data_IF_918942130757
#
_entry.id   IF_918942130757
#
_cell.length_a   1.000
_cell.length_b   1.000
_cell.length_c   1.000
_cell.angle_alpha   90.00
_cell.angle_beta   90.00
_cell.angle_gamma   90.00
#
_symmetry.space_group_name_H-M   'P 1'
#
loop_
_entity.id
_entity.type
_entity.pdbx_description
1 polymer ?
#
# COMPACT_ATOMS: atom_id res chain seq x y z
N UNK A 1 -24.73 -18.60 11.51
CA UNK A 1 -25.73 -17.78 11.82
C UNK A 1 -25.51 -16.49 12.02
N UNK A 2 -25.50 -15.38 11.20
CA UNK A 2 -25.10 -13.73 11.48
C UNK A 2 -26.19 -13.44 12.14
N UNK A 3 -25.53 -12.54 13.55
CA UNK A 3 -26.06 -11.84 14.01
C UNK A 3 -25.58 -10.35 14.49
N UNK A 4 -26.43 -9.34 15.16
CA UNK A 4 -25.77 -8.15 15.53
C UNK A 4 -24.25 -8.12 16.31
N UNK A 5 -23.34 -7.56 16.33
CA UNK A 5 -22.42 -7.89 17.22
C UNK A 5 -22.79 -6.77 18.64
N UNK A 6 -22.13 -7.38 19.47
CA UNK A 6 -22.40 -7.05 21.00
C UNK A 6 -21.72 -6.08 21.31
N UNK A 7 -22.08 -4.97 22.02
CA UNK A 7 -21.63 -3.25 22.60
C UNK A 7 -20.14 -3.54 23.15
N UNK A 8 -19.22 -3.08 22.76
CA UNK A 8 -17.88 -3.56 22.76
C UNK A 8 -17.38 -2.28 23.61
N UNK A 9 -17.70 -1.69 24.84
CA UNK A 9 -16.75 -1.10 25.52
C UNK A 9 -15.53 -0.51 25.55
N UNK A 10 -14.41 0.58 25.68
CA UNK A 10 -13.46 0.83 25.63
C UNK A 10 -12.97 -0.03 27.00
N UNK A 11 -11.64 -0.88 26.60
CA UNK A 11 -10.85 -1.89 27.41
C UNK A 11 -11.34 -3.31 27.22
N UNK A 12 -12.46 -3.57 26.02
CA UNK A 12 -12.86 -5.00 25.64
C UNK A 12 -11.58 -5.59 24.89
N UNK A 13 -11.38 -6.97 25.33
CA UNK A 13 -10.54 -7.89 24.49
C UNK A 13 -11.48 -8.98 24.12
N UNK A 14 -11.55 -8.88 22.48
CA UNK A 14 -12.34 -9.67 21.66
C UNK A 14 -11.39 -10.74 21.33
N UNK A 15 -11.54 -12.14 21.63
CA UNK A 15 -10.79 -13.08 20.87
C UNK A 15 -11.65 -14.17 20.14
N UNK A 16 -11.09 -14.68 19.58
CA UNK A 16 -12.00 -15.62 18.83
C UNK A 16 -12.30 -16.72 19.88
N UNK A 17 -13.40 -17.81 19.77
CA UNK A 17 -13.77 -19.33 20.71
C UNK A 17 -14.17 -19.79 19.76
N UNK A 18 -12.90 -21.06 19.84
CA UNK A 18 -13.03 -22.19 19.11
C UNK A 18 -13.97 -22.61 19.15
N UNK A 19 -15.27 -23.24 17.71
CA UNK A 19 -15.62 -24.25 17.83
C UNK A 19 -17.03 -22.95 17.77
N UNK A 20 -17.12 -21.31 17.45
CA UNK A 20 -18.06 -20.99 17.68
C UNK A 20 -19.01 -20.54 16.06
N UNK A 21 -20.26 -21.00 16.17
CA UNK A 21 -21.18 -21.05 15.34
C UNK A 21 -21.63 -19.42 14.96
N UNK A 22 -21.52 -18.56 15.57
CA UNK A 22 -22.15 -17.41 15.37
C UNK A 22 -21.37 -16.25 15.04
N UNK A 23 -21.89 -15.69 13.96
CA UNK A 23 -20.89 -14.55 13.22
C UNK A 23 -21.34 -13.29 13.62
N UNK A 24 -20.74 -12.53 13.94
CA UNK A 24 -20.71 -10.76 14.13
C UNK A 24 -20.65 -9.80 13.31
N UNK A 25 -21.71 -8.84 13.35
CA UNK A 25 -21.63 -7.97 12.04
C UNK A 25 -21.45 -6.93 13.06
N UNK A 26 -20.96 -5.80 12.45
CA UNK A 26 -20.40 -4.39 13.15
C UNK A 26 -20.54 -3.57 12.02
N UNK A 27 -22.22 -2.92 11.87
CA UNK A 27 -22.22 -1.89 10.83
C UNK A 27 -22.43 -0.71 11.32
N UNK A 28 -21.58 0.43 10.82
CA UNK A 28 -22.17 1.83 11.34
C UNK A 28 -21.63 2.11 12.65
N UNK A 29 -20.68 0.98 13.30
CA UNK A 29 -20.29 0.94 14.72
C UNK A 29 -19.28 1.77 14.97
N UNK A 30 -19.11 2.84 16.44
CA UNK A 30 -18.01 3.57 16.64
C UNK A 30 -17.71 2.90 17.73
N UNK A 31 -16.24 2.03 17.40
CA UNK A 31 -15.33 1.30 18.23
C UNK A 31 -14.39 2.16 18.88
N UNK A 32 -14.26 2.14 20.08
CA UNK A 32 -12.88 2.80 20.94
C UNK A 32 -12.43 2.15 22.02
N UNK A 33 -10.92 1.58 21.88
CA UNK A 33 -9.79 1.23 23.08
C UNK A 33 -10.14 0.50 22.87
N UNK A 34 -10.59 -1.10 22.19
CA UNK A 34 -11.20 -2.31 21.67
C UNK A 34 -9.87 -3.09 21.11
N UNK A 35 -9.80 -4.05 22.06
CA UNK A 35 -8.33 -5.00 21.07
C UNK A 35 -8.73 -6.10 20.97
N UNK A 36 -8.67 -6.24 19.36
CA UNK A 36 -9.15 -7.65 18.99
C UNK A 36 -7.73 -8.54 18.96
N UNK A 37 -7.95 -9.63 19.14
CA UNK A 37 -6.15 -10.53 19.29
C UNK A 37 -6.82 -12.00 18.72
N UNK A 38 -5.87 -12.76 17.96
CA UNK A 38 -5.52 -13.56 17.31
C UNK A 38 -7.12 -14.23 16.74
N UNK A 39 -7.49 -13.03 16.20
CA UNK A 39 -8.97 -13.69 15.33
C UNK A 39 -8.08 -13.90 13.54
N UNK A 40 -8.50 -15.13 13.32
CA UNK A 40 -7.72 -15.84 12.27
C UNK A 40 -8.94 -16.19 11.08
N UNK A 41 -9.72 -16.55 11.61
CA UNK A 41 -11.43 -16.74 9.84
C UNK A 41 -12.38 -15.45 10.42
N UNK A 42 -11.70 -14.35 10.08
CA UNK A 42 -12.61 -12.85 10.08
C UNK A 42 -13.99 -13.40 9.03
N UNK A 43 -13.86 -13.28 8.04
CA UNK A 43 -15.25 -13.28 7.30
C UNK A 43 -16.03 -14.36 7.69
N UNK A 44 -16.02 -15.65 8.58
CA UNK A 44 -16.91 -16.32 8.68
C UNK A 44 -17.09 -16.44 10.71
N UNK A 45 -16.36 -15.17 10.74
CA UNK A 45 -17.21 -14.73 12.31
C UNK A 45 -16.88 -13.00 13.15
N UNK A 46 -16.43 -12.76 12.08
CA UNK A 46 -16.44 -10.71 11.93
C UNK A 46 -16.38 -10.33 10.81
N UNK A 47 -17.62 -9.37 11.20
CA UNK A 47 -17.58 -8.52 9.60
C UNK A 47 -17.49 -7.36 10.30
N UNK A 48 -16.92 -5.72 9.96
CA UNK A 48 -17.10 -4.83 10.21
C UNK A 48 -17.47 -3.93 8.63
N UNK A 49 -18.47 -3.48 8.06
CA UNK A 49 -18.85 -2.11 7.60
C UNK A 49 -19.17 -1.25 8.13
N UNK A 50 -18.49 -0.14 7.44
CA UNK A 50 -19.21 1.88 7.75
C UNK A 50 -18.33 1.84 9.01
N UNK A 51 -17.53 1.38 9.89
CA UNK A 51 -17.21 1.08 11.43
C UNK A 51 -16.14 2.57 11.21
N UNK A 52 -16.45 3.29 12.39
CA UNK A 52 -15.46 3.93 12.89
C UNK A 52 -14.62 3.30 14.15
N UNK A 53 -13.06 3.20 13.93
CA UNK A 53 -12.03 1.96 14.93
C UNK A 53 -11.12 3.81 15.61
N UNK A 54 -11.50 3.85 16.81
CA UNK A 54 -10.64 4.78 17.20
C UNK A 54 -9.81 4.51 18.69
N UNK A 55 -8.64 4.34 18.23
CA UNK A 55 -7.53 3.98 19.48
C UNK A 55 -7.56 2.36 19.67
N UNK A 56 -8.31 1.37 18.56
CA UNK A 56 -8.05 0.16 18.62
C UNK A 56 -6.88 -0.42 18.50
N UNK A 57 -6.82 -1.44 18.85
CA UNK A 57 -5.39 -2.79 19.08
C UNK A 57 -5.84 -4.09 17.92
N UNK A 58 -5.09 -4.22 16.98
CA UNK A 58 -5.35 -5.95 15.94
C UNK A 58 -4.16 -6.31 16.27
N UNK A 59 -3.90 -7.26 17.01
CA UNK A 59 -3.09 -8.36 17.69
C UNK A 59 -2.76 -9.84 17.10
N UNK A 60 -2.08 -10.10 16.06
CA UNK A 60 -1.91 -11.58 15.92
C UNK A 60 -3.64 -12.32 15.02
N UNK A 61 -3.83 -11.02 14.22
CA UNK A 61 -4.94 -11.39 13.42
C UNK A 61 -4.55 -11.44 12.15
N UNK A 62 -5.62 -12.09 11.50
CA UNK A 62 -5.79 -12.53 10.15
C UNK A 62 -6.82 -11.26 9.72
N UNK A 63 -6.53 -10.46 8.78
CA UNK A 63 -7.81 -9.77 8.56
C UNK A 63 -8.26 -9.68 6.76
N UNK A 64 -9.08 -10.51 6.33
CA UNK A 64 -9.15 -11.26 5.38
C UNK A 64 -10.42 -10.26 4.96
N UNK A 65 -10.67 -9.88 3.66
CA UNK A 65 -11.51 -9.41 3.17
C UNK A 65 -12.00 -7.59 3.25
N UNK A 66 -12.24 -7.07 4.55
CA UNK A 66 -12.88 -6.28 4.20
C UNK A 66 -13.07 -5.26 5.90
N UNK A 67 -11.34 -4.81 5.59
CA UNK A 67 -11.31 -3.16 6.63
C UNK A 67 -12.06 -2.09 6.21
N UNK A 68 -12.69 -1.99 4.62
CA UNK A 68 -13.02 -0.77 4.11
C UNK A 68 -14.78 -1.11 3.65
N UNK A 69 -15.37 -0.52 3.09
CA UNK A 69 -16.99 -0.53 2.69
C UNK A 69 -17.08 -1.28 1.13
N UNK A 70 -17.58 -2.68 1.06
CA UNK A 70 -17.53 -3.53 -0.29
C UNK A 70 -18.94 -2.45 -0.82
N UNK A 71 -19.55 -1.56 -0.47
CA UNK A 71 -20.80 -1.08 -1.39
C UNK A 71 -20.39 0.09 -2.26
N UNK A 72 -20.94 -0.10 -3.37
CA UNK A 72 -20.68 1.29 -4.36
C UNK A 72 -21.48 2.54 -3.58
N UNK A 73 -21.67 2.44 -2.41
CA UNK A 73 -21.88 3.87 -1.46
C UNK A 73 -20.97 4.97 -1.23
N UNK A 74 -20.91 5.98 -2.22
CA UNK A 74 -19.35 6.92 -1.78
C UNK A 74 -20.13 7.38 -0.73
N UNK A 75 -20.11 6.92 0.47
CA UNK A 75 -20.63 7.92 2.01
C UNK A 75 -19.68 7.28 3.37
N UNK A 76 -20.19 5.87 2.62
CA UNK A 76 -19.56 4.44 3.59
C UNK A 76 -18.25 4.30 3.34
N UNK A 77 -17.47 4.95 4.18
CA UNK A 77 -15.85 4.30 4.48
C UNK A 77 -15.98 3.89 6.21
N UNK A 78 -14.95 2.43 6.21
CA UNK A 78 -14.21 2.61 7.63
C UNK A 78 -13.49 3.24 8.03
N UNK A 79 -13.20 4.15 8.87
CA UNK A 79 -11.96 4.42 9.23
C UNK A 79 -11.54 4.14 10.41
N UNK A 80 -10.28 4.15 10.51
CA UNK A 80 -9.29 3.70 11.28
C UNK A 80 -8.66 5.11 11.94
N UNK A 81 -8.54 5.88 12.97
CA UNK A 81 -7.68 6.76 14.17
C UNK A 81 -6.83 6.05 15.00
N UNK A 82 -5.42 6.21 15.05
CA UNK A 82 -4.31 6.08 16.21
C UNK A 82 -4.95 4.90 16.31
N UNK A 83 -5.41 3.54 15.75
CA UNK A 83 -4.83 2.27 15.63
C UNK A 83 -4.20 1.47 15.26
N UNK A 84 -3.72 0.73 15.91
CA UNK A 84 -2.15 -0.25 16.02
C UNK A 84 -2.29 -1.92 15.30
N UNK A 85 -2.12 -1.98 14.58
CA UNK A 85 -2.17 -3.41 13.76
C UNK A 85 -0.55 -4.07 14.07
N UNK A 86 -0.45 -5.29 14.97
CA UNK A 86 0.95 -5.57 15.09
C UNK A 86 0.64 -7.07 14.87
N UNK A 87 1.54 -7.51 14.24
CA UNK A 87 1.99 -9.06 13.46
C UNK A 87 0.66 -9.19 13.02
N UNK A 88 -0.34 -8.64 12.29
CA UNK A 88 -1.50 -8.96 11.68
C UNK A 88 -1.19 -9.27 10.12
N UNK A 89 -1.87 -10.35 9.47
CA UNK A 89 -2.00 -10.69 8.61
C UNK A 89 -2.80 -10.50 7.79
N UNK A 90 -2.16 -8.99 6.35
CA UNK A 90 -3.15 -8.73 5.76
C UNK A 90 -3.12 -8.57 3.91
N UNK A 91 -2.68 -10.21 4.10
CA UNK A 91 -2.58 -10.46 2.65
C UNK A 91 -4.15 -11.16 2.42
N UNK A 92 -4.05 -10.90 0.88
CA UNK A 92 -5.63 -10.31 0.35
C UNK A 92 -6.35 -9.71 1.19
N UNK A 93 -5.98 -8.52 1.56
CA UNK A 93 -7.05 -8.20 2.49
C UNK A 93 -7.34 -6.92 1.09
N UNK A 94 -8.42 -6.86 0.32
CA UNK A 94 -8.81 -5.66 -0.85
C UNK A 94 -9.37 -4.77 0.26
N UNK A 95 -9.06 -3.50 0.03
CA UNK A 95 -9.21 -2.09 0.92
C UNK A 95 -9.60 -1.30 -0.24
N UNK A 96 -11.10 -1.44 0.12
CA UNK A 96 -11.90 0.14 -0.73
C UNK A 96 -12.80 0.92 0.30
N UNK A 97 -12.01 2.27 0.51
CA UNK A 97 -12.65 3.00 0.85
C UNK A 97 -12.50 2.85 2.30
N UNK A 98 -11.44 3.37 2.58
CA UNK A 98 -11.00 3.41 4.24
C UNK A 98 -10.44 4.07 4.13
N UNK A 99 -10.20 4.91 5.00
CA UNK A 99 -9.03 6.38 6.21
C UNK A 99 -8.70 5.53 6.99
N UNK A 100 -7.27 5.41 7.23
CA UNK A 100 -6.45 5.22 8.01
C UNK A 100 -5.42 6.41 8.56
N UNK A 101 -5.64 6.78 9.86
CA UNK A 101 -5.53 8.30 10.09
C UNK A 101 -4.37 8.57 11.74
N UNK A 102 -3.46 8.97 11.34
CA UNK A 102 -2.20 8.56 12.71
C UNK A 102 -1.91 6.60 13.48
N UNK A 103 -2.13 5.41 12.18
CA UNK A 103 -2.15 4.46 12.42
C UNK A 103 -0.88 3.91 12.55
N UNK A 104 -0.36 2.62 13.47
CA UNK A 104 0.81 2.01 13.20
C UNK A 104 0.65 0.89 12.66
N UNK A 105 1.08 -0.01 11.73
CA UNK A 105 1.38 -0.90 11.12
C UNK A 105 3.11 -1.02 11.97
N UNK A 106 2.74 -3.03 12.39
CA UNK A 106 3.77 -3.22 13.16
C UNK A 106 4.55 -4.52 12.84
N UNK A 107 5.25 -4.92 11.99
CA UNK A 107 5.32 -6.45 11.64
C UNK A 107 4.53 -6.89 10.90
N UNK A 108 3.68 -6.22 10.31
CA UNK A 108 2.63 -6.85 9.42
C UNK A 108 2.85 -7.71 8.27
N UNK A 109 2.26 -8.53 7.67
CA UNK A 109 2.21 -9.39 6.52
C UNK A 109 1.48 -8.71 5.64
N UNK A 110 2.19 -8.14 4.40
CA UNK A 110 1.47 -7.59 3.20
C UNK A 110 1.29 -8.48 2.19
N UNK A 111 0.67 -8.19 1.11
CA UNK A 111 -0.13 -8.38 -0.43
C UNK A 111 -0.64 -7.76 -0.44
N UNK A 112 -1.28 -6.45 -0.08
CA UNK A 112 -2.38 -5.73 -0.15
C UNK A 112 -2.20 -4.87 -1.65
N UNK A 113 -3.78 -4.37 -1.72
CA UNK A 113 -4.04 -3.42 -2.47
C UNK A 113 -4.97 -2.48 -2.28
N UNK A 114 -4.34 -1.27 -1.87
CA UNK A 114 -4.99 0.05 -1.50
C UNK A 114 -5.80 0.78 -2.46
N UNK A 115 -6.49 0.76 -3.01
CA UNK A 115 -7.43 1.14 -4.38
C UNK A 115 -7.88 2.63 -3.97
N UNK A 116 -9.28 2.49 -2.83
CA UNK A 116 -9.82 4.21 -2.63
C UNK A 116 -9.30 4.01 -1.10
N UNK A 117 -8.15 4.17 -0.35
CA UNK A 117 -7.96 4.84 0.64
C UNK A 117 -7.18 5.72 0.90
N UNK A 118 -7.53 6.21 1.88
CA UNK A 118 -6.76 7.52 2.63
C UNK A 118 -5.74 6.93 3.44
N UNK A 119 -4.44 7.51 3.44
CA UNK A 119 -3.49 7.32 4.34
C UNK A 119 -2.44 8.56 4.77
N UNK A 120 -2.93 9.04 5.88
CA UNK A 120 -2.59 10.26 6.85
C UNK A 120 -1.76 10.03 7.85
N UNK A 121 -0.52 10.39 7.79
CA UNK A 121 0.49 10.21 8.97
C UNK A 121 0.36 8.90 9.86
N UNK A 122 0.40 7.83 8.74
CA UNK A 122 0.89 6.40 8.96
C UNK A 122 2.28 6.12 9.32
N UNK A 123 2.28 5.13 10.20
CA UNK A 123 3.65 4.11 10.21
C UNK A 123 3.64 3.07 10.42
N UNK A 124 4.52 2.49 9.16
CA UNK A 124 4.70 1.31 8.86
C UNK A 124 6.41 0.67 9.37
N UNK A 125 6.32 -0.33 10.13
CA UNK A 125 7.43 -0.83 10.84
C UNK A 125 7.67 -2.52 10.14
N UNK A 126 9.21 -2.37 10.08
CA UNK A 126 9.11 -3.84 9.31
C UNK A 126 9.01 -4.44 7.95
N UNK A 127 8.78 -5.62 7.71
CA UNK A 127 8.93 -6.22 5.94
C UNK A 127 7.34 -5.11 5.85
N UNK A 128 7.43 -4.69 4.32
CA UNK A 128 6.51 -4.36 3.69
C UNK A 128 6.75 -4.93 2.29
N UNK A 129 5.88 -5.48 1.97
CA UNK A 129 5.98 -6.70 1.11
C UNK A 129 4.57 -6.30 0.17
N UNK A 130 4.82 -6.69 -1.03
CA UNK A 130 3.90 -6.17 -2.08
C UNK A 130 2.53 -5.71 -1.93
N UNK A 131 2.62 -4.20 -1.49
CA UNK A 131 1.81 -3.24 -0.86
C UNK A 131 1.83 -2.42 -1.73
N UNK A 132 0.84 -2.14 -2.50
CA UNK A 132 0.44 -1.29 -3.66
C UNK A 132 -0.41 -0.18 -3.26
N UNK A 133 0.30 1.07 -3.58
CA UNK A 133 -0.72 2.53 -3.04
C UNK A 133 -1.64 2.77 -4.42
N UNK A 134 -2.62 3.51 -4.82
CA UNK A 134 -2.93 4.42 -5.30
C UNK A 134 -3.14 5.45 -5.28
N UNK A 135 -2.53 6.66 -6.24
CA UNK A 135 -2.90 7.58 -5.94
C UNK A 135 -4.61 8.21 -6.38
N UNK A 136 -5.19 7.90 -7.15
CA UNK A 136 -6.54 7.51 -7.51
C UNK A 136 -6.58 6.12 -7.87
N UNK A 137 -8.36 5.62 -7.36
CA UNK A 137 -8.87 4.67 -8.36
C UNK A 137 -9.05 4.84 -10.03
N UNK A 138 -8.88 3.70 -10.45
CA UNK A 138 -8.52 3.50 -12.17
C UNK A 138 -10.09 3.71 -12.28
N UNK A 139 -10.75 4.84 -12.56
CA UNK A 139 -11.79 5.01 -12.73
C UNK A 139 -11.61 6.71 -13.55
N UNK A 140 -12.83 7.23 -14.74
CA UNK A 140 -12.88 8.64 -14.62
C UNK A 140 -13.36 9.00 -13.83
N UNK A 141 -12.49 9.93 -13.48
CA UNK A 141 -13.64 11.02 -12.69
C UNK A 141 -13.98 10.57 -10.71
N UNK A 142 -12.70 9.37 -10.37
CA UNK A 142 -12.48 8.76 -9.18
C UNK A 142 -11.74 10.03 -8.83
N UNK A 143 -12.17 10.40 -7.24
CA UNK A 143 -11.64 11.24 -6.45
C UNK A 143 -10.19 10.99 -6.09
N UNK A 144 -9.29 11.84 -5.86
CA UNK A 144 -7.65 11.69 -5.54
C UNK A 144 -7.77 10.81 -4.14
N UNK A 145 -7.21 9.83 -3.61
CA UNK A 145 -6.53 9.56 -2.07
C UNK A 145 -5.92 10.21 -1.90
N UNK A 146 -5.74 10.96 -0.61
CA UNK A 146 -5.46 11.27 0.19
C UNK A 146 -4.18 10.78 1.21
N UNK A 147 -2.95 10.65 0.59
CA UNK A 147 -1.63 9.94 0.95
C UNK A 147 -0.55 10.89 1.46
N UNK A 148 -0.60 11.17 2.50
CA UNK A 148 0.03 12.33 3.31
C UNK A 148 0.72 11.99 4.23
N UNK A 149 1.97 12.66 4.63
CA UNK A 149 3.02 12.08 5.96
C UNK A 149 2.90 11.08 6.41
N UNK A 150 2.82 9.82 5.75
CA UNK A 150 3.43 8.31 5.76
C UNK A 150 4.52 8.12 6.20
N UNK A 151 4.90 7.59 7.65
CA UNK A 151 6.27 6.87 7.94
C UNK A 151 7.02 5.54 7.20
N UNK A 152 7.53 5.53 6.50
CA UNK A 152 7.87 3.93 6.11
C UNK A 152 9.65 4.44 6.67
N UNK A 153 10.14 5.11 6.78
CA UNK A 153 11.73 5.17 7.64
C UNK A 153 12.00 3.88 8.61
N UNK A 154 11.11 3.28 8.73
CA UNK A 154 11.33 2.14 9.78
C UNK A 154 11.06 0.72 8.91
N UNK A 155 10.84 0.86 7.75
CA UNK A 155 10.21 -0.09 6.99
C UNK A 155 11.24 -0.97 6.03
N UNK A 156 10.97 -2.17 5.43
CA UNK A 156 12.17 -2.70 4.95
C UNK A 156 10.80 -3.34 3.55
N UNK A 157 11.15 -2.51 2.29
CA UNK A 157 9.77 -2.19 1.38
C UNK A 157 10.27 -3.23 0.46
N UNK A 158 9.43 -4.39 0.04
CA UNK A 158 9.81 -5.41 -0.86
C UNK A 158 8.72 -5.48 -1.76
N UNK A 159 8.90 -5.19 -3.36
CA UNK A 159 7.67 -5.39 -4.45
C UNK A 159 7.28 -4.14 -3.84
N UNK A 160 7.01 -2.81 -3.29
CA UNK A 160 5.92 -2.04 -3.48
C UNK A 160 6.17 -1.46 -5.28
N UNK A 161 4.61 -1.22 -5.02
CA UNK A 161 3.82 -0.73 -6.18
C UNK A 161 3.14 0.79 -5.41
N UNK A 162 3.86 1.63 -6.77
CA UNK A 162 3.09 3.39 -6.61
C UNK A 162 3.24 3.30 -8.08
N UNK A 163 1.36 3.85 -7.96
CA UNK A 163 0.74 4.57 -9.09
C UNK A 163 0.98 5.60 -8.90
N UNK A 164 0.66 6.41 -10.36
CA UNK A 164 0.81 7.42 -10.93
C UNK A 164 -0.14 8.33 -9.87
N UNK A 165 0.26 9.34 -9.13
CA UNK A 165 -0.64 10.53 -7.96
C UNK A 165 -0.26 10.32 -6.81
N UNK A 166 0.49 9.38 -6.63
CA UNK A 166 1.15 9.49 -5.39
C UNK A 166 1.84 10.39 -5.11
N UNK A 167 1.75 11.08 -4.01
CA UNK A 167 2.62 12.19 -3.56
C UNK A 167 3.94 12.23 -2.66
N UNK A 168 4.89 11.20 -3.76
CA UNK A 168 5.59 10.31 -2.73
C UNK A 168 6.96 11.41 -1.94
N UNK A 169 6.97 12.87 -2.44
CA UNK A 169 7.68 13.51 -1.37
C UNK A 169 7.31 14.01 -0.18
N UNK A 170 5.41 13.94 0.13
CA UNK A 170 4.58 14.13 1.54
C UNK A 170 5.25 12.63 2.37
N UNK A 171 5.77 11.77 1.73
CA UNK A 171 6.53 10.61 2.86
C UNK A 171 7.52 10.74 3.10
N UNK A 172 8.05 10.07 4.49
CA UNK A 172 9.00 9.62 4.77
C UNK A 172 10.03 8.05 4.35
N UNK A 173 10.59 8.02 3.63
CA UNK A 173 11.16 6.90 3.17
C UNK A 173 12.16 6.23 3.61
N UNK A 174 12.75 4.55 3.74
CA UNK A 174 14.15 4.19 4.45
C UNK A 174 15.06 5.47 3.48
N UNK A 175 16.26 5.25 4.47
CA UNK A 175 17.03 6.22 4.06
C UNK A 175 18.67 4.66 4.81
N UNK A 176 18.45 4.00 3.63
CA UNK A 176 19.80 2.91 3.47
C UNK A 176 20.07 2.79 2.38
N UNK A 177 21.59 1.87 2.60
CA UNK A 177 22.38 1.16 1.42
C UNK A 177 21.02 0.49 0.08
N UNK A 178 19.95 -0.19 0.70
CA UNK A 178 18.87 -0.97 -0.43
C UNK A 178 18.05 -0.03 -1.15
N UNK A 179 17.78 1.06 -0.37
CA UNK A 179 16.42 1.53 -1.10
C UNK A 179 17.30 2.96 -1.71
N UNK A 180 16.42 3.43 -2.56
CA UNK A 180 17.23 4.24 -4.01
C UNK A 180 15.82 5.16 -4.03
N UNK A 181 15.95 6.23 -3.83
CA UNK A 181 14.42 7.55 -4.91
C UNK A 181 15.36 7.59 -6.54
N UNK A 182 14.61 7.00 -7.35
CA UNK A 182 14.49 7.06 -8.76
C UNK A 182 13.69 8.38 -8.85
N UNK A 183 14.06 9.46 -9.53
CA UNK A 183 13.31 10.41 -10.04
C UNK A 183 13.25 10.51 -11.80
N UNK A 184 12.87 11.04 -12.29
CA UNK A 184 12.21 11.25 -13.71
C UNK A 184 12.35 10.12 -14.23
N UNK A 185 11.51 9.29 -13.46
CA UNK A 185 11.71 7.47 -13.64
C UNK A 185 11.30 7.60 -15.72
N UNK A 186 10.07 8.58 -16.57
CA UNK A 186 9.52 7.73 -17.71
C UNK A 186 11.07 8.87 -18.82
N UNK A 187 11.88 9.61 -18.32
CA UNK A 187 12.86 10.42 -19.37
C UNK A 187 14.06 9.13 -19.01
N UNK A 188 14.54 8.61 -17.45
CA UNK A 188 14.94 7.82 -17.60
C UNK A 188 15.42 6.36 -18.26
N UNK A 189 13.66 6.08 -18.65
CA UNK A 189 13.20 4.95 -19.34
C UNK A 189 13.39 5.32 -20.86
N UNK A 190 13.05 6.17 -21.30
CA UNK A 190 13.30 6.80 -22.53
C UNK A 190 14.76 6.71 -22.89
N UNK A 191 15.43 7.52 -21.65
CA UNK A 191 17.19 7.24 -22.37
C UNK A 191 17.71 5.62 -22.11
N UNK A 192 16.92 5.20 -21.67
CA UNK A 192 17.75 3.91 -21.54
C UNK A 192 18.05 3.06 -22.63
N UNK A 193 16.11 3.09 -22.99
CA UNK A 193 15.53 2.65 -24.17
C UNK A 193 16.20 2.41 -25.35
N UNK A 194 16.13 4.40 -25.52
CA UNK A 194 16.93 4.71 -26.72
C UNK A 194 18.67 3.83 -27.19
N UNK A 195 19.25 4.12 -25.87
CA UNK A 195 20.57 3.73 -25.46
C UNK A 195 20.65 1.95 -25.76
N UNK A 196 19.69 1.19 -25.37
CA UNK A 196 19.95 -0.52 -25.85
C UNK A 196 19.20 -0.76 -27.13
N UNK A 197 18.58 0.01 -27.50
CA UNK A 197 17.79 0.65 -29.21
C UNK A 197 19.22 0.69 -30.30
N UNK A 198 20.16 1.40 -29.76
CA UNK A 198 21.92 1.88 -30.58
C UNK A 198 22.66 0.96 -30.35
N UNK A 199 22.93 0.50 -29.49
CA UNK A 199 24.34 -0.59 -28.96
C UNK A 199 24.00 -1.95 -29.26
N UNK A 200 22.49 -1.90 -28.98
CA UNK A 200 22.13 -3.88 -29.32
C UNK A 200 22.26 -4.42 -27.80
N UNK A 201 22.96 -3.78 -26.78
CA UNK A 201 23.88 -5.04 -25.92
C UNK A 201 22.67 -5.38 -25.22
N UNK A 202 21.43 -5.14 -24.98
CA UNK A 202 21.00 -6.15 -23.76
C UNK A 202 19.40 -6.18 -24.33
N UNK A 203 19.18 -7.25 -25.21
CA UNK A 203 17.73 -7.57 -25.59
C UNK A 203 16.36 -7.99 -24.85
N UNK A 204 17.30 -8.30 -23.32
CA UNK A 204 16.02 -8.89 -22.36
C UNK A 204 15.83 -7.64 -21.65
N UNK A 205 16.84 -6.52 -21.70
CA UNK A 205 16.55 -5.71 -20.93
C UNK A 205 15.62 -4.56 -21.49
N UNK A 206 15.75 -4.72 -23.09
CA UNK A 206 14.82 -3.65 -23.86
C UNK A 206 13.35 -4.39 -23.79
N UNK A 207 13.30 -5.32 -24.22
CA UNK A 207 11.70 -6.46 -24.22
C UNK A 207 11.37 -5.84 -22.63
N UNK A 208 11.80 -6.15 -21.93
CA UNK A 208 11.64 -5.39 -20.26
C UNK A 208 10.88 -4.12 -19.98
N UNK A 209 11.88 -3.41 -20.80
CA UNK A 209 11.62 -1.85 -20.94
C UNK A 209 10.05 -1.71 -21.62
N UNK A 210 9.98 -2.33 -23.15
CA UNK A 210 8.81 -2.51 -23.81
C UNK A 210 7.57 -2.88 -23.33
N UNK A 211 7.84 -4.16 -22.15
CA UNK A 211 6.73 -4.88 -21.40
C UNK A 211 5.93 -3.47 -20.38
N UNK A 212 6.88 -3.00 -19.41
CA UNK A 212 6.51 -1.94 -18.82
C UNK A 212 5.92 -0.62 -19.43
N UNK A 213 6.41 -0.42 -20.65
CA UNK A 213 5.97 1.07 -21.35
C UNK A 213 4.87 0.49 -21.98
N UNK A 214 4.27 -0.60 -22.66
CA UNK A 214 3.22 -0.62 -22.95
C UNK A 214 1.77 -0.41 -21.83
N UNK A 215 2.27 -0.87 -20.82
CA UNK A 215 1.39 -0.87 -19.78
C UNK A 215 1.37 0.49 -18.84
N UNK A 216 2.05 1.04 -19.38
CA UNK A 216 2.42 2.27 -18.74
C UNK A 216 2.00 3.47 -19.85
N UNK A 217 0.73 3.60 -19.78
CA UNK A 217 0.62 4.94 -20.74
C UNK A 217 1.15 6.39 -20.17
N UNK A 218 1.68 7.37 -20.21
CA UNK A 218 2.63 7.96 -19.94
C UNK A 218 2.00 9.18 -18.88
N UNK A 219 0.60 8.71 -18.72
CA UNK A 219 -0.46 9.62 -17.30
C UNK A 219 -0.41 8.27 -16.37
N UNK A 220 -0.15 7.39 -16.19
CA UNK A 220 0.14 6.64 -15.37
C UNK A 220 1.73 6.25 -14.80
N UNK A 221 2.31 6.36 -15.29
CA UNK A 221 3.94 6.22 -14.53
C UNK A 221 4.32 7.50 -13.83
N UNK A 222 4.37 7.01 -12.73
CA UNK A 222 4.87 7.82 -11.75
C UNK A 222 6.71 8.47 -11.71
N UNK A 223 6.35 9.48 -11.53
CA UNK A 223 7.60 10.33 -11.89
C UNK A 223 8.62 10.11 -10.56
N UNK A 224 8.17 9.64 -9.80
CA UNK A 224 9.24 9.10 -8.96
C UNK A 224 8.76 7.89 -8.39
N UNK A 225 9.80 7.28 -8.02
CA UNK A 225 9.98 5.99 -7.61
C UNK A 225 10.65 5.54 -6.40
N UNK A 226 10.70 4.83 -5.47
CA UNK A 226 11.46 4.61 -4.13
C UNK A 226 11.14 2.87 -4.29
N UNK A 227 12.68 2.09 -4.95
CA UNK A 227 12.72 1.00 -5.02
C UNK A 227 14.01 0.43 -4.33
N UNK A 228 13.52 -0.81 -3.92
CA UNK A 228 15.03 -1.73 -3.68
C UNK A 228 16.16 -2.43 -4.49
N UNK A 229 16.86 -2.02 -4.23
CA UNK A 229 17.94 -2.38 -5.51
C UNK A 229 18.05 -4.25 -5.17
N UNK A 230 18.42 -4.65 -4.26
CA UNK A 230 18.10 -5.90 -4.05
C UNK A 230 17.04 -6.43 -3.58
N UNK A 231 16.35 -6.44 -3.79
CA UNK A 231 14.73 -6.96 -4.00
C UNK A 231 14.60 -8.59 -4.11
N UNK A 232 14.45 -9.72 -3.02
CA UNK A 232 14.52 -10.78 -3.04
C UNK A 232 13.07 -10.94 -4.02
N UNK A 233 12.43 -10.34 -3.79
CA UNK A 233 10.82 -10.75 -4.53
C UNK A 233 10.86 -10.56 -6.19
N UNK A 234 11.36 -9.87 -6.51
CA UNK A 234 12.01 -9.19 -7.83
C UNK A 234 12.96 -11.07 -8.65
N UNK A 235 13.11 -10.63 -10.04
CA UNK A 235 13.96 -11.22 -10.76
C UNK A 235 14.94 -11.17 -11.02
N UNK A 236 15.87 -11.06 -11.61
CA UNK A 236 17.10 -10.87 -11.95
C UNK A 236 17.29 -9.79 -12.59
N UNK A 237 16.09 -9.60 -14.52
CA UNK A 237 15.85 -8.17 -14.70
C UNK A 237 15.36 -7.40 -14.33
N UNK A 238 14.50 -8.00 -13.46
CA UNK A 238 13.50 -6.22 -12.81
C UNK A 238 15.22 -5.72 -12.01
N UNK A 239 15.75 -6.58 -11.19
CA UNK A 239 17.01 -5.55 -10.48
C UNK A 239 18.08 -5.01 -11.62
N UNK A 240 18.52 -5.79 -12.71
CA UNK A 240 19.68 -4.88 -13.56
C UNK A 240 18.56 -3.92 -14.64
N UNK A 241 17.48 -3.91 -14.68
CA UNK A 241 16.67 -2.99 -15.10
C UNK A 241 16.43 -1.52 -14.24
N UNK A 242 16.14 -1.53 -13.09
CA UNK A 242 16.33 -0.57 -11.79
C UNK A 242 17.69 -0.24 -11.57
N UNK A 243 18.99 -0.78 -11.14
CA UNK A 243 20.38 -0.68 -11.42
C UNK A 243 20.68 0.21 -12.92
N UNK A 244 20.37 -0.12 -14.04
CA UNK A 244 21.03 0.52 -15.60
C UNK A 244 19.75 2.20 -14.86
N UNK A 245 18.50 1.91 -15.00
CA UNK A 245 17.76 3.32 -14.65
C UNK A 245 18.21 4.10 -13.75
N UNK A 246 19.22 3.75 -12.53
CA UNK A 246 19.98 4.55 -11.44
C UNK A 246 20.63 5.58 -12.43
N UNK A 247 21.67 4.60 -13.19
CA UNK A 247 22.80 4.64 -13.60
C UNK A 247 22.72 5.27 -15.03
N UNK A 248 21.55 6.08 -15.12
CA UNK A 248 21.30 6.62 -16.93
C UNK A 248 21.22 8.21 -16.09
N UNK A 249 22.05 8.59 -16.81
CA UNK A 249 22.46 10.37 -16.94
C UNK A 249 21.58 10.89 -17.64
N UNK A 250 20.30 11.70 -17.30
CA UNK A 250 19.64 12.59 -17.93
C UNK A 250 20.92 14.14 -18.31
N UNK A 251 20.56 14.41 -19.52
CA UNK A 251 21.35 15.34 -20.39
C UNK A 251 20.89 16.61 -19.27
N UNK A 252 22.03 17.23 -18.73
CA UNK A 252 21.04 18.66 -18.00
C UNK A 252 20.43 19.17 -18.94
N UNK A 253 18.94 19.78 -18.78
CA UNK A 253 18.79 20.91 -18.70
C UNK A 253 19.87 21.91 -18.99
N UNK A 254 20.33 22.39 -20.07
CA UNK A 254 20.62 24.06 -20.16
C UNK A 254 20.05 25.02 -19.44
N UNK A 255 20.48 25.34 -18.26
CA UNK A 255 19.53 26.27 -17.26
C UNK A 255 19.78 27.63 -18.84
N UNK A 256 18.61 27.09 -19.56
CA UNK A 256 18.05 28.49 -20.40
C UNK A 256 16.84 29.39 -20.23
N UNK A 257 17.08 30.02 -18.32
CA UNK A 257 16.25 31.31 -18.33
C UNK A 257 16.72 32.11 -19.33
N UNK A 258 16.00 32.74 -20.00
CA UNK A 258 16.63 34.11 -20.47
C UNK A 258 16.21 35.20 -19.39
#
# INVERSE_FOLDING_TARGET
MMVEGPDLPPGTVVRQRPGGGVQWRFDGRRLEGVRFERIKDAPDWLSFRDCDFVDCEFVDCRLDWYLGSPLPDPGAASRFKRCVFTRCDLRNVYVRRARFEDCTFDSCRWNAHFFAVDLVRNRFVGTVDSLSLWGREDKPGAPRNVIIGNDFSQADLLGMGLSAEVPVDDQLWPRDEHHVRVERVPDRMRALRTRLEQDGSDPELLRWLEFYWVDLEPANVQSTKVVRLDDPLMDDTWRRAWRALVAVELGGEGDGRP
#
